data_IF_126797612753
#
_entry.id   IF_126797612753
#
_cell.length_a   1.000
_cell.length_b   1.000
_cell.length_c   1.000
_cell.angle_alpha   90.00
_cell.angle_beta   90.00
_cell.angle_gamma   90.00
#
_symmetry.space_group_name_H-M   'P 1'
#
loop_
_entity.id
_entity.type
_entity.pdbx_description
1 polymer ?
#
# COMPACT_ATOMS: atom_id res chain seq x y z
N UNK A 1 37.63 27.91 -15.34
CA UNK A 1 36.89 28.18 -13.70
C UNK A 1 35.69 28.25 -14.13
N UNK A 2 35.07 27.76 -14.34
CA UNK A 2 33.19 27.80 -14.57
C UNK A 2 32.87 25.95 -14.17
N UNK A 3 32.68 25.78 -13.14
CA UNK A 3 31.65 24.49 -12.93
C UNK A 3 31.46 24.58 -11.25
N UNK A 4 31.89 25.33 -10.35
CA UNK A 4 30.98 25.62 -8.96
C UNK A 4 29.77 26.49 -8.63
N UNK A 5 29.59 26.85 -9.85
CA UNK A 5 27.99 27.68 -9.79
C UNK A 5 26.51 27.28 -10.10
N UNK A 6 26.43 26.36 -10.90
CA UNK A 6 25.76 25.67 -10.91
C UNK A 6 24.50 24.77 -10.22
N UNK A 7 25.69 23.88 -9.50
CA UNK A 7 25.33 23.03 -8.52
C UNK A 7 24.98 23.27 -7.21
N UNK A 8 25.21 24.84 -7.45
CA UNK A 8 24.65 25.09 -5.57
C UNK A 8 23.43 25.51 -5.65
N UNK A 9 22.77 25.49 -6.93
CA UNK A 9 21.09 25.71 -7.13
C UNK A 9 20.54 24.84 -6.86
N UNK A 10 20.45 24.17 -7.08
CA UNK A 10 19.75 22.67 -6.66
C UNK A 10 20.11 21.87 -5.26
N UNK A 11 21.07 22.02 -5.05
CA UNK A 11 21.18 21.71 -3.30
C UNK A 11 20.26 22.83 -2.77
N UNK A 12 20.59 23.77 -2.89
CA UNK A 12 20.39 25.17 -2.16
C UNK A 12 18.55 24.96 -2.30
N UNK A 13 17.88 24.76 -3.16
CA UNK A 13 16.56 24.64 -3.47
C UNK A 13 15.82 23.38 -2.88
N UNK A 14 16.53 22.48 -2.74
CA UNK A 14 16.15 21.15 -1.78
C UNK A 14 16.42 20.88 -0.25
N UNK A 15 17.36 22.19 0.12
CA UNK A 15 17.67 22.11 1.18
C UNK A 15 16.69 23.16 2.25
N UNK A 16 15.92 24.37 0.67
CA UNK A 16 14.87 25.24 0.98
C UNK A 16 13.61 24.40 1.52
N UNK A 17 13.35 23.41 0.78
CA UNK A 17 12.24 22.86 0.50
C UNK A 17 12.03 21.81 1.91
N UNK A 18 13.52 21.43 2.39
CA UNK A 18 13.37 20.34 3.58
C UNK A 18 13.00 21.47 4.42
N UNK A 19 13.91 22.87 4.66
CA UNK A 19 13.40 23.39 6.14
C UNK A 19 11.49 23.86 6.06
N UNK A 20 11.55 24.35 4.79
CA UNK A 20 9.81 24.69 4.79
C UNK A 20 9.07 23.20 4.78
N UNK A 21 9.90 22.35 4.42
CA UNK A 21 8.67 21.04 5.21
C UNK A 21 8.33 20.53 6.06
N UNK A 22 9.73 20.52 6.91
CA UNK A 22 10.16 20.65 8.83
C UNK A 22 9.32 21.71 9.31
N UNK A 23 9.41 23.01 8.51
CA UNK A 23 8.48 23.79 9.66
C UNK A 23 6.96 23.65 9.70
N UNK A 24 6.42 23.05 9.24
CA UNK A 24 5.08 22.80 8.00
C UNK A 24 4.78 21.66 9.25
N UNK A 25 5.67 21.00 9.70
CA UNK A 25 4.96 19.90 10.32
C UNK A 25 4.32 20.34 12.15
N UNK A 26 3.15 19.95 12.32
CA UNK A 26 2.80 19.58 13.58
C UNK A 26 3.52 18.83 14.69
N UNK A 27 4.10 20.14 15.49
CA UNK A 27 5.10 19.48 16.19
C UNK A 27 4.45 19.28 17.73
N UNK A 28 3.49 19.09 17.85
CA UNK A 28 2.63 18.97 19.76
C UNK A 28 2.96 17.51 19.70
N UNK A 29 3.32 17.02 20.97
CA UNK A 29 2.95 15.61 21.27
C UNK A 29 1.56 15.60 22.59
N UNK A 30 1.29 16.62 22.52
CA UNK A 30 0.01 16.47 23.57
C UNK A 30 -1.36 16.17 23.12
N UNK A 31 -1.74 14.70 23.24
CA UNK A 31 -3.21 14.33 22.71
C UNK A 31 -4.71 14.93 23.11
N UNK A 32 -4.36 16.03 24.51
CA UNK A 32 -6.05 17.33 23.64
C UNK A 32 -5.70 17.50 22.73
N UNK A 33 -4.20 18.16 22.15
CA UNK A 33 -5.05 18.91 20.57
C UNK A 33 -5.53 18.18 19.90
N UNK A 34 -5.65 16.62 19.44
CA UNK A 34 -6.03 15.70 18.82
C UNK A 34 -7.46 15.59 19.36
N UNK A 35 -7.58 14.92 20.54
CA UNK A 35 -9.25 15.38 21.16
C UNK A 35 -9.58 16.64 21.00
N UNK A 36 -9.70 17.71 20.97
CA UNK A 36 -10.24 19.09 20.87
C UNK A 36 -10.71 19.38 19.43
N UNK A 37 -9.80 18.41 18.57
CA UNK A 37 -10.13 18.42 17.01
C UNK A 37 -11.78 17.73 16.61
N UNK A 38 -10.85 16.21 17.16
CA UNK A 38 -12.31 15.67 17.39
C UNK A 38 -13.43 15.79 17.83
N UNK A 39 -13.51 16.25 18.86
CA UNK A 39 -14.54 17.15 19.62
C UNK A 39 -15.27 18.34 18.69
N UNK A 40 -14.56 19.20 18.01
CA UNK A 40 -14.88 20.12 17.30
C UNK A 40 -15.36 19.77 15.87
N UNK A 41 -15.34 18.21 15.42
CA UNK A 41 -15.21 17.82 14.22
C UNK A 41 -16.69 17.30 14.02
N UNK A 42 -17.81 17.91 12.69
CA UNK A 42 -19.26 17.10 12.49
C UNK A 42 -18.94 16.61 11.62
N UNK A 43 -18.87 14.88 12.94
CA UNK A 43 -19.12 13.38 12.08
C UNK A 43 -20.33 13.75 11.03
N UNK A 44 -19.48 13.35 9.69
CA UNK A 44 -20.53 13.25 8.72
C UNK A 44 -20.80 11.66 8.30
N UNK A 45 -21.53 10.81 7.56
CA UNK A 45 -22.20 9.58 7.39
C UNK A 45 -20.99 8.86 6.98
N UNK A 46 -20.10 9.81 5.95
CA UNK A 46 -18.56 9.03 5.64
C UNK A 46 -17.60 8.85 6.55
N UNK A 47 -17.49 9.70 7.23
CA UNK A 47 -16.82 9.46 8.51
C UNK A 47 -17.17 8.41 9.37
N UNK A 48 -18.05 8.17 9.41
CA UNK A 48 -18.70 6.51 10.50
C UNK A 48 -18.63 5.38 9.48
N UNK A 49 -18.66 5.51 8.68
CA UNK A 49 -18.26 4.61 7.13
C UNK A 49 -16.62 3.98 7.33
N UNK A 50 -16.47 5.17 7.37
CA UNK A 50 -14.64 5.00 7.05
C UNK A 50 -14.02 4.34 8.51
N UNK A 51 -14.57 4.48 9.47
CA UNK A 51 -14.01 4.69 10.81
C UNK A 51 -14.24 2.74 10.99
N UNK A 52 -15.84 2.74 10.70
CA UNK A 52 -16.38 1.34 11.40
C UNK A 52 -16.09 0.53 9.99
N UNK A 53 -15.86 0.67 8.65
CA UNK A 53 -15.12 -0.25 8.39
C UNK A 53 -13.52 -0.97 8.81
N UNK A 54 -12.94 0.28 9.50
CA UNK A 54 -11.22 0.06 9.05
C UNK A 54 -11.15 -0.87 10.69
N UNK A 55 -12.28 -0.36 11.65
CA UNK A 55 -12.37 -1.30 13.28
C UNK A 55 -12.88 -2.67 12.67
N UNK A 56 -13.72 -2.86 12.13
CA UNK A 56 -14.44 -4.03 11.64
C UNK A 56 -13.20 -4.94 10.68
N UNK A 57 -12.39 -4.44 9.88
CA UNK A 57 -11.69 -4.76 9.06
C UNK A 57 -10.70 -5.22 9.82
N UNK A 58 -9.73 -4.57 11.02
CA UNK A 58 -8.79 -4.66 12.12
C UNK A 58 -9.56 -5.80 12.71
N UNK A 59 -10.41 -5.73 13.57
CA UNK A 59 -10.86 -7.14 14.24
C UNK A 59 -10.88 -8.36 13.76
N UNK A 60 -11.33 -8.23 12.33
CA UNK A 60 -11.31 -9.12 11.86
C UNK A 60 -10.35 -10.18 11.03
N UNK A 61 -9.30 -9.27 10.90
CA UNK A 61 -7.64 -9.38 10.54
C UNK A 61 -7.02 -10.03 11.66
N UNK A 62 -7.02 -9.44 12.85
CA UNK A 62 -6.21 -9.95 14.12
C UNK A 62 -6.86 -11.02 14.56
N UNK A 63 -8.32 -11.24 14.39
CA UNK A 63 -9.09 -12.45 14.72
C UNK A 63 -8.54 -13.96 14.40
N UNK A 64 -7.85 -13.72 13.14
CA UNK A 64 -7.28 -14.61 12.35
C UNK A 64 -6.20 -14.37 12.23
N UNK A 65 -5.19 -13.60 12.85
CA UNK A 65 -3.92 -13.51 12.81
C UNK A 65 -3.20 -14.37 14.07
N UNK A 66 -2.27 -15.78 13.27
CA UNK A 66 -1.75 -16.69 14.53
C UNK A 66 -0.56 -15.84 14.71
N UNK A 67 0.23 -15.44 14.27
CA UNK A 67 1.37 -14.76 14.35
C UNK A 67 1.29 -13.78 14.54
N UNK A 68 1.90 -12.53 15.25
CA UNK A 68 2.26 -12.85 16.48
C UNK A 68 1.13 -13.48 17.30
N UNK A 69 1.05 -14.37 17.88
CA UNK A 69 -0.03 -14.50 18.64
C UNK A 69 -0.76 -13.57 20.10
N UNK A 70 -1.86 -14.30 20.67
CA UNK A 70 -2.38 -13.25 21.56
C UNK A 70 -1.25 -13.08 22.94
N UNK A 71 -1.15 -12.22 23.48
CA UNK A 71 -1.88 -10.83 23.62
C UNK A 71 -0.53 -9.83 22.69
N UNK A 72 0.71 -10.52 22.41
CA UNK A 72 1.54 -9.57 20.98
C UNK A 72 0.82 -8.80 19.93
N UNK A 73 -0.07 -9.47 19.31
CA UNK A 73 -0.68 -8.83 18.25
C UNK A 73 -1.62 -7.76 18.68
N UNK A 74 -2.11 -7.65 19.92
CA UNK A 74 -2.70 -6.41 20.28
C UNK A 74 -1.69 -5.07 20.29
N UNK A 75 -0.19 -5.06 20.03
CA UNK A 75 0.46 -4.04 19.66
C UNK A 75 0.26 -3.15 18.81
N UNK A 76 -0.50 -4.46 17.57
CA UNK A 76 -0.85 -3.33 16.34
C UNK A 76 -1.56 -2.56 16.43
N UNK A 77 -3.28 -2.52 17.27
CA UNK A 77 -3.91 -1.71 17.06
C UNK A 77 -3.15 -0.53 17.79
N UNK A 78 -2.52 -0.78 19.18
CA UNK A 78 -2.11 -0.60 20.25
C UNK A 78 -1.49 1.09 19.93
N UNK A 79 -0.05 0.55 19.02
CA UNK A 79 0.61 1.61 18.10
C UNK A 79 0.14 2.54 17.32
N UNK A 80 -0.93 1.73 16.45
CA UNK A 80 -2.13 2.58 15.46
C UNK A 80 -2.51 3.64 16.52
N UNK A 81 -3.31 2.84 17.14
CA UNK A 81 -3.93 4.19 17.83
C UNK A 81 -3.30 5.43 18.56
N UNK A 82 -1.97 4.94 19.04
CA UNK A 82 -1.03 5.52 19.74
C UNK A 82 -0.39 6.91 18.71
N UNK A 83 -0.20 6.33 17.54
CA UNK A 83 0.26 7.08 16.29
C UNK A 83 -1.23 8.19 15.78
N UNK A 84 -2.09 7.99 16.06
CA UNK A 84 -3.40 8.51 15.75
C UNK A 84 -3.42 9.79 16.79
N UNK A 85 -3.30 9.35 18.41
CA UNK A 85 -3.47 10.03 19.04
C UNK A 85 -2.77 11.26 19.29
N UNK A 86 -1.58 11.09 19.00
CA UNK A 86 -0.25 12.09 19.28
C UNK A 86 -0.27 13.35 17.52
N UNK A 87 -0.74 14.67 18.37
CA UNK A 87 -0.45 15.26 16.93
C UNK A 87 0.88 15.05 15.86
N UNK A 88 1.83 14.99 16.30
CA UNK A 88 3.05 14.82 15.96
C UNK A 88 3.24 13.40 14.49
N UNK A 89 2.53 12.55 15.21
CA UNK A 89 2.60 11.34 14.30
C UNK A 89 1.18 11.24 13.54
N UNK A 90 0.18 11.91 13.97
CA UNK A 90 -1.45 11.53 13.39
C UNK A 90 -1.38 12.47 12.36
N UNK A 91 -0.82 13.70 11.78
CA UNK A 91 -1.00 13.72 10.34
C UNK A 91 -0.25 13.08 9.62
N UNK A 92 0.60 12.01 10.13
CA UNK A 92 0.85 11.07 9.00
C UNK A 92 0.07 9.73 9.27
N UNK A 93 -0.24 9.54 10.22
CA UNK A 93 -1.17 7.88 10.49
C UNK A 93 -2.50 7.98 10.10
N UNK A 94 -3.05 9.02 10.34
CA UNK A 94 -4.53 9.36 10.11
C UNK A 94 -4.97 9.16 8.10
N UNK A 95 -4.06 9.62 7.47
CA UNK A 95 -3.78 9.12 6.42
C UNK A 95 -3.18 8.28 5.80
N UNK A 96 -2.45 7.44 6.47
CA UNK A 96 -1.77 6.28 5.92
C UNK A 96 -2.85 5.27 6.66
N UNK A 97 -4.01 5.44 7.29
CA UNK A 97 -4.83 4.24 8.07
C UNK A 97 -5.14 3.06 6.96
N UNK A 98 -5.24 3.70 5.52
CA UNK A 98 -5.40 2.37 4.58
C UNK A 98 -4.00 1.40 4.09
N UNK A 99 -3.24 2.32 4.48
CA UNK A 99 -1.56 1.46 4.21
C UNK A 99 -1.79 0.76 5.45
N UNK A 100 -2.08 0.64 6.59
CA UNK A 100 -2.19 -0.07 7.72
C UNK A 100 -2.49 -1.08 7.58
N UNK A 101 -4.36 -0.74 6.86
CA UNK A 101 -5.41 -1.80 6.82
C UNK A 101 -4.61 -3.07 5.95
N UNK A 102 -3.79 -2.54 4.54
CA UNK A 102 -3.59 -3.32 3.40
C UNK A 102 -2.56 -4.16 4.37
N UNK A 103 -1.72 -3.76 4.57
CA UNK A 103 -0.52 -4.47 5.65
C UNK A 103 -0.59 -5.32 6.08
N UNK A 104 -1.77 -5.41 7.28
CA UNK A 104 -2.58 -6.07 7.87
C UNK A 104 -3.31 -7.23 7.38
N UNK A 105 -4.06 -6.56 6.00
CA UNK A 105 -4.70 -7.98 5.32
C UNK A 105 -3.86 -8.32 4.51
N UNK A 106 -2.59 -7.78 3.97
CA UNK A 106 -1.82 -8.92 2.94
C UNK A 106 -0.98 -10.07 3.99
N UNK A 107 -0.57 -9.36 5.17
CA UNK A 107 0.32 -10.45 6.01
C UNK A 107 -0.87 -11.28 6.50
N UNK A 108 -2.06 -11.04 7.12
CA UNK A 108 -2.90 -12.28 7.51
C UNK A 108 -3.76 -13.28 6.52
N UNK A 109 -4.01 -12.48 6.22
CA UNK A 109 -4.63 -13.52 4.21
C UNK A 109 -3.85 -15.20 4.19
N UNK A 110 -2.67 -15.11 4.50
CA UNK A 110 -1.93 -16.58 5.10
C UNK A 110 -2.35 -17.38 6.25
N UNK A 111 -3.20 -16.86 7.01
CA UNK A 111 -3.97 -17.19 7.94
C UNK A 111 -5.58 -17.60 7.77
N UNK A 112 -5.86 -17.45 6.65
CA UNK A 112 -7.35 -18.17 6.21
C UNK A 112 -7.48 -19.49 6.51
N UNK A 113 -8.49 -19.82 6.70
CA UNK A 113 -8.67 -21.62 6.84
C UNK A 113 -8.72 -21.63 5.71
N UNK A 114 -8.09 -22.73 5.26
CA UNK A 114 -8.30 -23.19 3.63
C UNK A 114 -10.04 -23.94 3.76
N UNK A 115 -10.90 -24.05 3.87
CA UNK A 115 -12.36 -24.50 3.86
C UNK A 115 -13.20 -22.77 4.08
N UNK A 116 -12.22 -21.59 4.39
CA UNK A 116 -12.95 -20.33 3.49
C UNK A 116 -12.32 -19.62 2.00
N UNK A 117 -11.01 -20.51 2.09
CA UNK A 117 -10.74 -20.06 0.10
C UNK A 117 -11.25 -20.55 -0.81
N UNK A 118 -11.67 -19.35 -1.56
CA UNK A 118 -12.02 -20.13 -2.89
C UNK A 118 -11.65 -21.23 -3.77
N UNK A 119 -11.96 -21.11 -4.62
CA UNK A 119 -11.24 -22.20 -5.67
C UNK A 119 -10.45 -21.51 -6.94
N UNK A 120 -9.27 -22.40 -6.85
CA UNK A 120 -8.22 -20.83 -7.66
C UNK A 120 -9.03 -20.96 -9.64
N UNK A 121 -9.15 -19.91 -9.78
CA UNK A 121 -9.43 -19.83 -11.55
C UNK A 121 -8.01 -20.42 -12.07
N UNK A 122 -8.07 -21.17 -12.64
CA UNK A 122 -6.67 -21.41 -13.64
C UNK A 122 -6.41 -21.43 -14.99
N UNK A 123 -8.37 -21.04 -15.54
CA UNK A 123 -8.66 -20.59 -16.94
C UNK A 123 -9.14 -19.75 -16.96
N UNK A 124 -9.86 -18.73 -15.88
CA UNK A 124 -10.07 -17.35 -15.98
C UNK A 124 -9.11 -16.43 -16.69
N UNK A 125 -7.68 -16.10 -16.56
CA UNK A 125 -6.97 -15.58 -17.35
C UNK A 125 -6.62 -15.44 -18.04
N UNK A 126 -6.24 -17.00 -18.75
CA UNK A 126 -5.87 -17.33 -20.03
C UNK A 126 -7.51 -16.71 -21.33
N UNK A 127 -8.41 -17.33 -20.94
CA UNK A 127 -9.48 -16.80 -21.46
C UNK A 127 -9.52 -15.73 -21.63
N UNK A 128 -9.35 -14.72 -21.06
CA UNK A 128 -9.48 -12.92 -20.94
C UNK A 128 -8.17 -12.41 -21.67
N UNK A 129 -6.79 -13.31 -21.44
CA UNK A 129 -5.97 -12.99 -23.10
C UNK A 129 -6.69 -13.05 -24.08
N UNK A 130 -6.78 -14.67 -24.52
CA UNK A 130 -7.74 -14.76 -25.14
C UNK A 130 -8.47 -13.81 -26.40
N UNK A 131 -10.00 -13.35 -25.43
CA UNK A 131 -10.94 -12.80 -25.46
C UNK A 131 -10.46 -11.15 -25.71
N UNK A 132 -9.69 -10.56 -24.68
CA UNK A 132 -8.87 -9.57 -24.90
C UNK A 132 -7.94 -8.95 -25.95
N UNK A 133 -7.10 -9.81 -26.13
CA UNK A 133 -5.72 -9.56 -27.17
C UNK A 133 -5.91 -10.42 -28.60
N UNK A 134 -6.61 -11.49 -28.45
CA UNK A 134 -6.75 -12.36 -29.51
C UNK A 134 -5.85 -13.37 -29.48
N UNK A 135 -5.04 -13.51 -28.57
CA UNK A 135 -4.16 -14.80 -27.90
C UNK A 135 -3.23 -14.89 -26.83
N UNK A 136 -2.44 -16.26 -26.57
CA UNK A 136 -2.18 -15.96 -25.02
C UNK A 136 -0.30 -14.94 -25.44
N UNK A 137 -0.32 -13.53 -25.14
CA UNK A 137 0.32 -12.66 -25.17
C UNK A 137 1.40 -13.53 -24.24
N UNK A 138 1.12 -13.62 -23.08
CA UNK A 138 1.83 -14.29 -22.08
C UNK A 138 3.50 -15.06 -22.72
N UNK A 139 2.69 -15.92 -23.48
CA UNK A 139 3.59 -17.30 -24.32
C UNK A 139 4.14 -16.66 -25.21
N UNK A 140 3.46 -15.73 -25.87
CA UNK A 140 4.23 -14.79 -27.51
C UNK A 140 5.54 -13.88 -26.71
N UNK A 141 5.57 -13.28 -25.39
CA UNK A 141 6.07 -12.64 -24.51
C UNK A 141 7.55 -13.22 -24.23
N UNK A 142 7.17 -14.50 -23.54
CA UNK A 142 7.93 -15.57 -22.87
C UNK A 142 9.82 -16.20 -23.91
N UNK A 143 8.65 -16.47 -25.25
CA UNK A 143 9.66 -16.86 -26.39
C UNK A 143 10.74 -15.96 -26.88
N UNK A 144 10.67 -14.21 -26.48
CA UNK A 144 11.52 -13.98 -26.41
C UNK A 144 12.84 -13.39 -25.42
N UNK A 145 13.77 -14.33 -25.07
CA UNK A 145 14.62 -13.68 -24.09
C UNK A 145 15.72 -13.10 -24.60
N UNK A 146 16.12 -12.29 -23.69
CA UNK A 146 17.53 -10.95 -24.00
C UNK A 146 17.75 -11.02 -22.20
N UNK A 147 19.14 -10.98 -22.35
CA UNK A 147 19.57 -10.81 -20.91
C UNK A 147 19.81 -9.42 -20.17
N UNK A 148 19.68 -7.90 -21.24
CA UNK A 148 19.12 -7.06 -21.29
C UNK A 148 17.72 -6.29 -21.29
N UNK A 149 16.82 -7.14 -21.87
CA UNK A 149 15.60 -6.69 -21.63
C UNK A 149 15.12 -7.05 -20.54
N UNK A 150 15.51 -8.95 -19.93
CA UNK A 150 15.00 -8.82 -18.71
C UNK A 150 15.76 -8.50 -17.65
N UNK A 151 16.51 -7.81 -17.88
CA UNK A 151 16.97 -6.82 -16.66
C UNK A 151 16.14 -5.31 -16.79
N UNK A 152 16.01 -4.67 -18.03
CA UNK A 152 15.18 -3.94 -17.88
C UNK A 152 13.74 -3.95 -17.75
N UNK A 153 13.22 -5.08 -18.13
CA UNK A 153 11.87 -5.99 -17.26
C UNK A 153 11.84 -5.99 -15.95
N UNK A 154 12.56 -6.65 -15.36
CA UNK A 154 12.67 -6.67 -14.05
C UNK A 154 12.83 -5.73 -12.78
N UNK A 155 14.18 -4.47 -13.37
CA UNK A 155 14.54 -3.11 -12.42
C UNK A 155 13.03 -2.45 -12.18
N UNK A 156 11.99 -2.50 -13.03
CA UNK A 156 10.68 -1.49 -12.58
C UNK A 156 9.85 -2.58 -11.68
N UNK A 157 9.79 -4.05 -11.43
CA UNK A 157 8.85 -4.92 -11.11
C UNK A 157 9.52 -5.09 -9.84
N UNK A 158 10.87 -5.53 -9.90
CA UNK A 158 11.43 -6.10 -8.54
C UNK A 158 12.30 -5.39 -7.84
N UNK A 159 12.49 -3.72 -7.91
CA UNK A 159 12.99 -2.71 -7.46
C UNK A 159 12.40 -1.12 -7.12
N UNK A 160 12.11 -0.77 -8.60
CA UNK A 160 11.53 0.88 -8.63
C UNK A 160 9.90 0.26 -7.74
N UNK A 161 9.36 -0.43 -8.34
CA UNK A 161 7.97 -0.55 -7.48
C UNK A 161 7.69 -0.86 -6.16
N UNK A 162 8.74 -1.19 -5.37
CA UNK A 162 8.74 -1.33 -4.30
C UNK A 162 9.29 0.06 -3.49
N UNK A 163 10.28 0.58 -4.12
CA UNK A 163 10.36 1.85 -3.97
C UNK A 163 10.01 3.53 -4.04
N UNK A 164 9.48 3.14 -5.62
CA UNK A 164 8.99 4.50 -6.23
C UNK A 164 7.59 5.01 -4.78
N UNK A 165 6.71 4.62 -4.25
CA UNK A 165 5.95 5.04 -3.53
C UNK A 165 6.41 5.73 -2.40
N UNK A 166 7.51 5.09 -1.55
CA UNK A 166 8.30 6.48 -0.64
C UNK A 166 8.54 7.53 -1.17
N UNK A 167 9.40 6.98 -2.12
CA UNK A 167 9.79 8.30 -3.04
C UNK A 167 9.38 9.28 -3.59
N UNK A 168 8.25 8.72 -3.87
CA UNK A 168 6.54 9.54 -4.46
C UNK A 168 6.39 10.40 -3.02
N UNK A 169 6.10 9.55 -1.72
CA UNK A 169 5.57 10.13 -0.82
C UNK A 169 6.82 11.34 -0.14
N UNK A 170 8.24 11.45 0.08
CA UNK A 170 9.31 12.29 0.09
C UNK A 170 9.38 13.03 -0.91
N UNK A 171 9.54 12.70 -2.32
CA UNK A 171 8.73 13.82 -3.18
C UNK A 171 7.71 15.21 -2.91
N UNK A 172 6.55 14.47 -2.70
CA UNK A 172 5.48 15.66 -2.19
C UNK A 172 5.62 15.82 -0.89
N UNK A 173 6.11 15.62 0.34
CA UNK A 173 6.38 15.94 1.27
C UNK A 173 6.93 17.14 1.16
N UNK A 174 8.35 17.07 0.33
CA UNK A 174 9.17 18.55 0.35
C UNK A 174 8.54 19.68 -0.28
N UNK A 175 8.38 19.20 -1.43
CA UNK A 175 7.92 19.86 -2.89
C UNK A 175 6.27 20.20 -3.08
N UNK A 176 5.14 19.62 -2.19
CA UNK A 176 3.78 19.69 -2.01
C UNK A 176 3.03 20.18 -0.66
N UNK A 177 2.13 20.78 -0.82
CA UNK A 177 1.71 21.00 0.65
C UNK A 177 1.14 19.65 1.12
N UNK A 178 0.83 19.53 2.50
CA UNK A 178 0.74 18.50 3.25
C UNK A 178 -0.89 17.47 2.57
N UNK A 179 -1.92 18.32 1.99
CA UNK A 179 -2.76 17.61 1.71
C UNK A 179 -2.58 16.44 0.74
N UNK A 180 -1.21 16.88 -0.56
CA UNK A 180 -0.87 16.40 -1.35
C UNK A 180 -0.53 14.75 -1.05
N UNK A 181 0.62 15.17 0.11
CA UNK A 181 0.70 13.31 0.63
C UNK A 181 -0.47 12.65 1.30
N UNK A 182 -1.11 13.37 2.15
CA UNK A 182 -1.93 12.70 2.49
C UNK A 182 -2.99 12.17 1.92
N UNK A 183 -3.43 12.95 0.51
CA UNK A 183 -4.20 12.56 -0.68
C UNK A 183 -3.34 10.89 -0.73
N UNK A 184 -2.15 10.81 -1.29
CA UNK A 184 -1.09 9.94 -2.37
C UNK A 184 -1.11 9.11 -1.23
N UNK A 185 -1.42 8.93 0.38
CA UNK A 185 -0.95 8.06 1.67
C UNK A 185 -2.45 6.98 1.18
N UNK A 186 -3.23 7.76 1.07
CA UNK A 186 -5.03 7.27 1.22
C UNK A 186 -5.23 6.25 0.15
N UNK A 187 -4.98 7.29 -1.04
CA UNK A 187 -5.31 6.19 -2.68
C UNK A 187 -4.16 5.09 -2.49
N UNK A 188 -2.86 5.28 -2.51
CA UNK A 188 -2.15 4.30 -1.88
C UNK A 188 -2.59 3.09 -1.51
N UNK A 189 -2.49 3.27 -0.62
CA UNK A 189 -3.19 2.54 0.77
C UNK A 189 -4.33 1.60 0.12
N UNK A 190 -5.43 2.40 -0.33
CA UNK A 190 -6.96 2.22 -0.67
C UNK A 190 -6.87 0.75 -2.12
N UNK A 191 -5.79 1.31 -3.21
CA UNK A 191 -5.77 0.47 -4.53
C UNK A 191 -4.84 -0.81 -3.64
N UNK A 192 -4.00 -0.64 -3.12
CA UNK A 192 -3.36 -2.16 -2.48
C UNK A 192 -4.43 -2.75 -2.15
N UNK A 193 -5.00 -1.90 -0.86
CA UNK A 193 -6.26 -3.02 0.16
C UNK A 193 -7.32 -3.69 -0.97
N UNK A 194 -7.35 -2.84 -1.50
CA UNK A 194 -8.86 -3.43 -2.96
C UNK A 194 -7.69 -4.85 -3.56
N UNK A 195 -6.83 -4.25 -4.06
CA UNK A 195 -5.98 -5.13 -4.95
C UNK A 195 -5.26 -6.80 -4.00
N UNK A 196 -5.47 -6.83 -2.95
CA UNK A 196 -5.28 -7.87 -1.79
C UNK A 196 -6.76 -8.78 -1.63
N UNK A 197 -7.99 -7.66 -1.41
CA UNK A 197 -8.95 -8.41 -1.35
C UNK A 197 -9.46 -8.63 -2.71
N UNK A 198 -9.42 -8.50 -3.66
CA UNK A 198 -9.42 -9.33 -5.04
C UNK A 198 -8.58 -10.39 -5.27
N UNK A 199 -7.14 -10.56 -4.88
CA UNK A 199 -6.72 -11.52 -4.88
C UNK A 199 -7.10 -12.68 -4.06
N UNK A 200 -8.04 -12.53 -2.99
CA UNK A 200 -8.41 -13.49 -2.03
C UNK A 200 -9.62 -13.57 -2.36
N UNK A 201 -10.45 -12.75 -3.15
CA UNK A 201 -12.08 -12.98 -3.58
C UNK A 201 -11.89 -13.91 -4.93
N UNK A 202 -11.12 -13.67 -6.30
CA UNK A 202 -10.56 -14.08 -7.30
C UNK A 202 -9.53 -14.65 -7.36
N UNK A 203 -9.08 -15.64 -6.66
CA UNK A 203 -7.49 -15.97 -6.93
C UNK A 203 -7.56 -17.01 -7.67
N UNK A 204 -6.31 -16.04 -9.08
CA UNK A 204 -6.18 -16.90 -10.02
C UNK A 204 -4.54 -17.24 -10.43
N UNK A 205 -4.50 -18.24 -10.81
CA UNK A 205 -3.42 -19.09 -10.84
C UNK A 205 -2.62 -18.07 -11.92
N UNK A 206 -0.96 -18.15 -11.35
CA UNK A 206 -0.36 -17.16 -12.47
C UNK A 206 -0.10 -17.99 -13.70
N UNK A 207 0.77 -17.33 -14.95
CA UNK A 207 0.90 -17.51 -16.36
C UNK A 207 1.77 -18.94 -16.64
N UNK A 208 2.67 -19.18 -15.14
CA UNK A 208 2.96 -20.36 -15.72
C UNK A 208 2.79 -21.81 -14.95
N UNK A 209 1.58 -21.73 -14.17
CA UNK A 209 0.85 -22.25 -13.79
C UNK A 209 0.26 -23.18 -15.07
N UNK A 210 -0.13 -22.74 -15.96
CA UNK A 210 -0.84 -23.23 -17.47
C UNK A 210 0.36 -23.96 -18.39
N UNK A 211 1.31 -23.41 -17.92
CA UNK A 211 2.23 -24.19 -18.54
C UNK A 211 2.81 -25.32 -17.89
N UNK A 212 2.98 -25.33 -16.76
CA UNK A 212 3.47 -26.36 -16.11
C UNK A 212 2.54 -27.81 -16.08
N UNK A 213 1.34 -26.91 -15.77
CA UNK A 213 0.00 -28.63 -15.49
C UNK A 213 -1.00 -28.18 -15.88
N UNK A 214 -1.32 -27.51 -17.07
CA UNK A 214 -2.30 -27.16 -17.56
C UNK A 214 -2.96 -26.07 -17.10
N UNK A 215 -4.47 -26.93 -16.89
CA UNK A 215 -5.84 -26.59 -16.43
C UNK A 215 -6.36 -27.05 -15.58
N UNK A 216 -5.37 -28.73 -14.75
CA UNK A 216 -5.75 -28.71 -13.78
C UNK A 216 -5.81 -27.93 -12.55
N UNK A 217 -6.76 -28.52 -11.83
CA UNK A 217 -7.22 -27.78 -10.73
C UNK A 217 -5.77 -27.43 -9.42
N UNK A 218 -6.04 -26.34 -9.37
CA UNK A 218 -4.93 -25.88 -8.48
C UNK A 218 -5.44 -25.95 -6.88
N UNK A 219 -5.17 -27.04 -6.02
CA UNK A 219 -4.83 -27.38 -4.32
C UNK A 219 -4.57 -26.15 -4.02
#
# INVERSE_FOLDING_TARGET
MFTTRYAIRPLKFIWIALIAAIARLDKSFSPSHTFRRVRKHEFTLSDYVYIVFHVALSIFWLYLMENPSYPKKLLIPFLHILGVMVPFTSQFFVPATPVFAWLTTFYTSRFIPESWRPSVFVVLLPTLENVLYGGNISDSLRQYTHPILDVLAWLPYGVIHLMLPFVMALVLWLFRPKQALHQWARLFGWMNLLGVFVQIILPCAPPWYEMSYGVMPAS
#
